data_IF_265234699097
#
_entry.id   IF_265234699097
#
_cell.length_a   1.000
_cell.length_b   1.000
_cell.length_c   1.000
_cell.angle_alpha   90.00
_cell.angle_beta   90.00
_cell.angle_gamma   90.00
#
_symmetry.space_group_name_H-M   'P 1'
#
loop_
_entity.id
_entity.type
_entity.pdbx_description
1 polymer ?
#
# COMPACT_ATOMS: atom_id res chain seq x y z
N UNK A 1 -0.76 40.74 -6.74
CA UNK A 1 -2.23 39.61 -7.12
C UNK A 1 -2.22 39.89 -8.39
N UNK A 2 -2.24 38.57 -8.99
CA UNK A 2 -2.31 38.35 -10.42
C UNK A 2 -3.81 38.47 -10.67
N UNK A 3 -4.41 38.89 -11.73
CA UNK A 3 -5.90 38.73 -11.93
C UNK A 3 -6.18 37.58 -12.39
N UNK A 4 -5.31 36.57 -12.69
CA UNK A 4 -5.72 35.06 -12.85
C UNK A 4 -6.19 34.42 -11.66
N UNK A 5 -5.86 35.12 -10.70
CA UNK A 5 -6.00 34.60 -9.00
C UNK A 5 -7.81 34.40 -9.07
N UNK A 6 -8.30 35.68 -9.60
CA UNK A 6 -9.51 35.99 -9.07
C UNK A 6 -10.86 35.01 -10.55
N UNK A 7 -10.31 34.46 -11.26
CA UNK A 7 -10.61 33.96 -11.78
C UNK A 7 -11.09 32.39 -11.84
N UNK A 8 -10.17 31.94 -10.79
CA UNK A 8 -10.28 30.56 -10.16
C UNK A 8 -11.61 30.19 -9.53
N UNK A 9 -12.13 31.25 -8.76
CA UNK A 9 -14.03 30.37 -8.26
C UNK A 9 -14.81 30.04 -9.47
N UNK A 10 -14.67 30.09 -10.48
CA UNK A 10 -15.75 29.38 -11.57
C UNK A 10 -15.25 28.21 -12.07
N UNK A 11 -14.34 27.51 -11.86
CA UNK A 11 -13.66 25.90 -11.94
C UNK A 11 -14.84 24.96 -11.50
N UNK A 12 -15.58 24.60 -11.95
CA UNK A 12 -16.61 23.50 -11.34
C UNK A 12 -15.42 22.22 -10.53
N UNK A 13 -14.91 22.21 -9.25
CA UNK A 13 -15.08 20.67 -8.86
C UNK A 13 -15.17 19.82 -8.94
N UNK A 14 -14.62 18.31 -8.88
CA UNK A 14 -15.17 17.14 -9.06
C UNK A 14 -16.21 16.61 -8.38
N UNK A 15 -16.76 17.80 -7.19
CA UNK A 15 -17.97 17.20 -6.49
C UNK A 15 -19.31 17.70 -6.60
N UNK A 16 -19.44 19.16 -7.34
CA UNK A 16 -19.97 19.51 -7.87
C UNK A 16 -20.73 19.05 -9.18
N UNK A 17 -21.67 18.30 -8.83
CA UNK A 17 -22.61 17.75 -10.10
C UNK A 17 -22.84 18.53 -10.71
N UNK A 18 -22.27 18.30 -12.37
CA UNK A 18 -22.63 18.60 -13.50
C UNK A 18 -24.35 18.58 -13.50
N UNK A 19 -24.86 19.53 -13.85
CA UNK A 19 -26.40 19.42 -13.61
C UNK A 19 -26.57 18.07 -14.91
N UNK A 20 -27.41 17.21 -14.22
CA UNK A 20 -27.61 16.03 -14.99
C UNK A 20 -28.69 16.46 -16.08
N UNK A 21 -28.80 17.84 -16.41
CA UNK A 21 -29.45 18.82 -17.63
C UNK A 21 -28.87 18.83 -18.88
N UNK A 22 -27.47 18.44 -18.89
CA UNK A 22 -26.46 18.39 -19.94
C UNK A 22 -26.03 17.47 -20.63
N UNK A 23 -25.86 17.23 -21.90
CA UNK A 23 -25.41 16.45 -22.88
C UNK A 23 -24.33 15.53 -22.25
N UNK A 24 -24.27 14.37 -21.88
CA UNK A 24 -22.87 13.76 -21.88
C UNK A 24 -21.60 14.25 -22.75
N UNK A 25 -22.42 14.57 -24.05
CA UNK A 25 -21.47 14.31 -25.36
C UNK A 25 -20.76 15.82 -25.31
N UNK A 26 -21.23 16.45 -25.06
CA UNK A 26 -20.72 17.97 -24.46
C UNK A 26 -19.74 18.10 -23.90
N UNK A 27 -18.99 17.26 -23.53
CA UNK A 27 -17.52 17.17 -22.42
C UNK A 27 -16.59 15.80 -22.71
N UNK A 28 -16.95 15.37 -23.96
CA UNK A 28 -15.89 14.40 -24.76
C UNK A 28 -15.24 14.84 -25.76
N UNK A 29 -14.03 14.47 -26.15
CA UNK A 29 -13.05 14.65 -27.29
C UNK A 29 -13.27 13.96 -28.12
N UNK A 30 -14.01 15.21 -28.95
CA UNK A 30 -14.09 15.05 -30.44
C UNK A 30 -12.98 14.42 -31.44
N UNK A 31 -13.03 13.95 -32.72
CA UNK A 31 -12.26 13.56 -33.32
C UNK A 31 -11.01 14.49 -33.81
N UNK A 32 -11.18 15.38 -33.73
CA UNK A 32 -10.78 16.94 -34.58
C UNK A 32 -10.00 17.52 -32.88
N UNK A 33 -10.41 17.39 -31.95
CA UNK A 33 -10.13 17.69 -30.54
C UNK A 33 -8.45 16.83 -30.09
N UNK A 34 -8.55 15.28 -30.65
CA UNK A 34 -7.44 14.46 -30.09
C UNK A 34 -6.45 14.72 -31.20
N UNK A 35 -6.88 15.01 -32.35
CA UNK A 35 -5.50 15.51 -33.69
C UNK A 35 -5.04 16.91 -32.92
N UNK A 36 -6.01 17.55 -32.53
CA UNK A 36 -5.05 18.72 -32.10
C UNK A 36 -4.36 18.82 -30.67
N UNK A 37 -4.61 17.95 -30.22
CA UNK A 37 -3.84 17.80 -29.06
C UNK A 37 -2.49 16.25 -29.43
N UNK A 38 -2.61 15.90 -30.15
CA UNK A 38 -1.34 15.21 -31.07
C UNK A 38 -0.29 16.03 -31.48
N UNK A 39 -1.04 16.67 -32.50
CA UNK A 39 -0.64 17.82 -32.98
C UNK A 39 0.40 18.92 -31.94
N UNK A 40 -0.21 19.16 -30.92
CA UNK A 40 0.25 20.50 -29.88
C UNK A 40 1.80 19.72 -29.13
N UNK A 41 1.27 17.95 -29.30
CA UNK A 41 2.47 17.46 -28.05
C UNK A 41 3.71 17.20 -29.40
N UNK A 42 3.36 16.74 -29.97
CA UNK A 42 4.33 16.42 -31.88
C UNK A 42 5.07 18.19 -31.68
N UNK A 43 4.68 19.53 -31.60
CA UNK A 43 5.24 19.73 -32.11
C UNK A 43 5.84 21.01 -30.43
N UNK A 44 5.14 20.82 -29.32
CA UNK A 44 5.65 21.30 -28.31
C UNK A 44 6.38 20.09 -27.07
N UNK A 45 5.70 18.97 -26.76
CA UNK A 45 5.91 17.64 -26.31
C UNK A 45 5.06 17.43 -25.31
N UNK A 46 4.53 16.76 -24.63
CA UNK A 46 3.13 16.38 -23.97
C UNK A 46 3.72 16.98 -22.59
N UNK A 47 4.57 17.51 -22.03
CA UNK A 47 5.13 18.30 -20.88
C UNK A 47 5.01 19.62 -21.10
N UNK A 48 4.47 20.12 -22.31
CA UNK A 48 3.93 21.32 -22.77
C UNK A 48 2.63 21.95 -22.01
N UNK A 49 1.67 20.74 -22.20
CA UNK A 49 0.51 20.76 -21.74
C UNK A 49 -0.06 20.28 -20.38
N UNK A 50 -0.35 21.83 -19.75
CA UNK A 50 -0.70 21.70 -18.25
C UNK A 50 -1.97 20.93 -17.90
N UNK A 51 -2.74 21.16 -18.93
CA UNK A 51 -4.80 20.96 -18.64
C UNK A 51 -5.60 20.58 -19.81
N UNK A 52 -5.95 20.00 -20.18
CA UNK A 52 -7.21 19.91 -21.04
C UNK A 52 -8.76 19.68 -20.49
N UNK A 53 -9.48 20.55 -21.37
CA UNK A 53 -10.88 21.04 -20.69
C UNK A 53 -11.78 21.13 -21.98
N UNK A 54 -13.10 20.42 -21.73
CA UNK A 54 -14.01 20.65 -22.68
C UNK A 54 -15.33 20.86 -22.29
N UNK A 55 -16.28 21.74 -22.92
CA UNK A 55 -17.13 22.38 -22.54
C UNK A 55 -17.53 22.71 -20.85
N UNK A 56 -16.02 23.40 -20.05
CA UNK A 56 -15.79 24.15 -19.35
C UNK A 56 -15.39 22.92 -18.03
N UNK A 57 -15.72 21.52 -18.81
CA UNK A 57 -15.14 20.54 -17.23
C UNK A 57 -13.44 20.27 -18.14
N UNK A 58 -12.95 19.83 -16.97
CA UNK A 58 -11.36 20.02 -17.08
C UNK A 58 -11.33 18.21 -16.93
N UNK A 59 -10.27 17.70 -18.66
CA UNK A 59 -10.05 16.38 -18.33
C UNK A 59 -8.85 15.92 -18.11
N UNK A 60 -7.75 16.98 -18.26
CA UNK A 60 -6.48 16.02 -17.97
C UNK A 60 -5.85 17.67 -16.64
N UNK A 61 -5.43 16.83 -15.98
CA UNK A 61 -4.26 18.46 -15.49
C UNK A 61 -3.10 17.82 -15.11
N UNK A 62 -2.05 18.15 -15.61
CA UNK A 62 -1.04 17.72 -15.51
C UNK A 62 -0.12 17.58 -13.82
N UNK A 63 -0.18 18.61 -13.70
CA UNK A 63 0.05 18.81 -12.08
C UNK A 63 -0.93 18.65 -11.36
N UNK A 64 -2.02 17.44 -10.67
CA UNK A 64 -1.38 16.49 -10.33
C UNK A 64 -1.73 15.28 -11.33
N UNK A 65 -1.80 15.12 -12.61
CA UNK A 65 -1.73 13.89 -13.35
C UNK A 65 -3.18 13.17 -13.05
N UNK A 66 -4.53 14.44 -12.99
CA UNK A 66 -5.54 13.65 -13.27
C UNK A 66 -6.19 13.63 -14.37
N UNK A 67 -7.09 12.40 -14.52
CA UNK A 67 -7.87 12.33 -15.65
C UNK A 67 -8.84 12.14 -15.11
N UNK A 68 -10.11 12.77 -16.16
CA UNK A 68 -11.82 12.38 -16.03
C UNK A 68 -12.34 12.44 -17.03
N UNK A 69 -13.59 11.81 -16.73
CA UNK A 69 -14.19 11.51 -17.99
C UNK A 69 -13.95 10.21 -19.24
N UNK A 70 -14.89 9.96 -20.19
CA UNK A 70 -14.74 8.76 -21.07
C UNK A 70 -13.68 8.60 -21.83
N UNK A 71 -12.84 9.85 -21.68
CA UNK A 71 -11.84 9.67 -22.76
C UNK A 71 -10.41 9.87 -21.92
N UNK A 72 -10.30 9.41 -20.77
CA UNK A 72 -9.49 9.15 -19.69
C UNK A 72 -8.31 8.30 -20.27
N UNK A 73 -8.72 7.02 -21.12
CA UNK A 73 -7.70 5.97 -21.44
C UNK A 73 -7.07 6.52 -22.53
N UNK A 74 -7.75 7.15 -23.50
CA UNK A 74 -6.84 8.31 -24.42
C UNK A 74 -5.92 9.37 -23.88
N UNK A 75 -6.52 10.15 -23.11
CA UNK A 75 -5.70 11.16 -22.20
C UNK A 75 -4.39 10.26 -21.32
N UNK A 76 -4.52 9.71 -21.02
CA UNK A 76 -3.43 8.81 -20.31
C UNK A 76 -2.40 8.04 -21.62
N UNK A 77 -2.58 7.55 -22.38
CA UNK A 77 -1.56 6.52 -23.76
C UNK A 77 -1.02 8.24 -23.82
N UNK A 78 -1.33 9.12 -23.72
CA UNK A 78 -0.76 10.60 -24.17
C UNK A 78 0.03 11.09 -23.63
N UNK A 79 0.00 11.28 -22.14
CA UNK A 79 0.76 12.29 -20.98
C UNK A 79 1.10 11.34 -20.06
N UNK A 80 0.65 10.18 -20.22
CA UNK A 80 1.21 8.95 -18.95
C UNK A 80 1.35 7.66 -19.41
N UNK A 81 1.77 7.27 -20.17
CA UNK A 81 2.30 5.99 -21.38
C UNK A 81 2.84 4.96 -20.18
N UNK A 82 2.19 4.06 -20.49
CA UNK A 82 2.26 2.94 -19.46
C UNK A 82 1.23 3.00 -17.90
N UNK A 83 0.54 3.91 -17.86
CA UNK A 83 -0.37 4.14 -16.70
C UNK A 83 -1.40 3.80 -17.35
N UNK A 84 -1.56 2.60 -18.37
CA UNK A 84 -3.14 1.85 -18.52
C UNK A 84 -3.45 1.32 -17.97
N UNK A 85 -5.45 0.96 -17.70
CA UNK A 85 -5.97 0.89 -16.90
C UNK A 85 -5.22 -0.36 -16.35
N UNK A 86 -4.89 -0.28 -14.85
CA UNK A 86 -4.06 -1.33 -14.04
C UNK A 86 -4.82 -2.50 -13.85
N UNK A 87 -4.97 -3.77 -14.36
CA UNK A 87 -5.77 -4.96 -13.92
C UNK A 87 -6.00 -4.45 -12.24
N UNK A 88 -7.40 -4.65 -12.01
CA UNK A 88 -7.78 -4.58 -10.42
C UNK A 88 -6.78 -5.84 -9.88
N UNK A 89 -6.82 -5.09 -8.50
CA UNK A 89 -5.63 -6.00 -7.67
C UNK A 89 -6.02 -7.14 -7.14
N UNK A 90 -5.39 -8.30 -7.69
CA UNK A 90 -5.97 -9.78 -7.70
C UNK A 90 -5.11 -10.40 -6.42
N UNK A 91 -4.07 -9.96 -5.60
CA UNK A 91 -2.75 -10.58 -4.85
C UNK A 91 -3.36 -10.48 -3.47
N UNK A 92 -2.61 -11.13 -2.43
CA UNK A 92 -3.07 -10.98 -1.22
C UNK A 92 -3.28 -9.94 -0.64
N UNK A 93 -4.22 -10.34 0.31
CA UNK A 93 -4.50 -9.15 1.31
C UNK A 93 -3.79 -8.87 2.77
N UNK A 94 -2.52 -9.62 2.60
CA UNK A 94 -2.23 -10.21 3.96
C UNK A 94 -0.64 -10.64 3.73
N UNK A 95 0.05 -9.74 4.97
CA UNK A 95 1.63 -10.75 4.41
C UNK A 95 1.86 -12.07 4.15
N UNK A 96 2.21 -12.41 3.00
CA UNK A 96 2.48 -13.93 2.96
C UNK A 96 4.00 -14.10 3.09
N UNK A 97 4.00 -15.49 4.22
CA UNK A 97 5.46 -15.82 4.16
C UNK A 97 5.76 -17.26 3.24
N UNK A 98 7.39 -17.23 2.83
CA UNK A 98 7.69 -18.70 1.96
C UNK A 98 8.82 -18.83 2.70
N UNK A 99 8.86 -20.08 2.20
CA UNK A 99 10.41 -20.95 2.63
C UNK A 99 10.84 -21.00 1.48
N UNK A 100 11.98 -20.84 1.25
CA UNK A 100 12.88 -21.38 0.33
C UNK A 100 13.03 -23.01 0.83
N UNK A 101 14.09 -23.77 -0.54
CA UNK A 101 14.21 -25.00 -0.51
C UNK A 101 15.87 -24.27 0.55
N UNK A 102 16.27 -25.98 1.43
CA UNK A 102 17.00 -25.24 1.91
C UNK A 102 18.60 -25.37 1.86
N UNK A 103 19.59 -24.33 1.79
CA UNK A 103 20.51 -24.03 1.11
C UNK A 103 21.24 -25.48 1.48
N UNK A 104 22.68 -25.25 0.88
CA UNK A 104 24.01 -26.53 0.58
C UNK A 104 24.19 -26.43 2.09
N UNK A 105 23.93 -25.83 2.93
CA UNK A 105 23.83 -25.90 4.85
C UNK A 105 23.14 -26.55 5.49
N UNK A 106 22.35 -26.86 5.08
CA UNK A 106 20.48 -27.15 5.36
C UNK A 106 19.85 -26.29 5.84
N UNK A 107 20.22 -24.93 5.85
CA UNK A 107 19.12 -23.77 6.31
C UNK A 107 18.21 -23.65 5.59
N UNK A 108 17.28 -23.07 6.33
CA UNK A 108 15.44 -23.10 5.69
C UNK A 108 15.58 -21.05 6.13
N UNK A 109 15.43 -20.77 4.46
CA UNK A 109 15.90 -19.69 4.62
C UNK A 109 13.95 -18.83 4.28
N UNK A 110 13.45 -18.10 5.35
CA UNK A 110 12.11 -17.55 5.10
C UNK A 110 12.11 -16.10 4.79
N UNK A 111 11.13 -16.12 3.97
CA UNK A 111 11.26 -14.87 3.72
C UNK A 111 9.48 -14.45 3.39
N UNK A 112 9.06 -13.49 3.54
CA UNK A 112 8.02 -12.20 3.15
C UNK A 112 7.50 -11.39 2.22
N UNK A 113 6.58 -11.57 1.50
CA UNK A 113 6.36 -10.24 0.41
C UNK A 113 5.10 -9.93 1.43
N UNK A 114 5.05 -8.55 0.98
CA UNK A 114 3.97 -7.32 1.71
C UNK A 114 3.55 -7.18 0.37
N UNK A 115 2.27 -7.05 0.32
CA UNK A 115 1.45 -6.83 -0.59
C UNK A 115 0.96 -5.19 -0.91
N UNK A 116 0.81 -4.50 0.26
CA UNK A 116 0.26 -2.86 0.32
C UNK A 116 0.41 -1.89 -0.44
N UNK A 117 1.82 -2.00 -0.80
CA UNK A 117 2.20 -0.94 -1.87
C UNK A 117 1.53 -1.20 -2.80
N UNK A 118 1.64 -2.49 -3.32
CA UNK A 118 1.30 -2.41 -4.76
C UNK A 118 -0.35 -2.85 -5.00
N UNK A 119 -1.13 -2.93 -3.83
CA UNK A 119 -2.43 -3.22 -3.64
C UNK A 119 -2.68 -1.32 -3.95
N UNK A 120 -2.12 -0.85 -2.50
CA UNK A 120 -2.79 0.61 -2.69
C UNK A 120 -2.66 1.20 -4.36
N UNK A 121 -1.43 1.07 -5.07
CA UNK A 121 -1.37 1.64 -6.03
C UNK A 121 -1.98 1.09 -7.25
N UNK A 122 -3.06 -0.07 -7.20
CA UNK A 122 -4.16 -0.76 -7.75
C UNK A 122 -5.43 -0.86 -7.12
N UNK A 123 -5.86 -0.01 -6.32
CA UNK A 123 -7.12 0.21 -5.94
C UNK A 123 -7.72 1.04 -6.75
N UNK A 124 -8.85 0.83 -7.18
CA UNK A 124 -9.65 1.77 -8.25
C UNK A 124 -10.59 2.97 -7.30
N UNK A 125 -9.46 3.36 -6.15
CA UNK A 125 -9.95 4.20 -5.32
C UNK A 125 -9.06 5.48 -5.49
N UNK A 126 -9.49 6.34 -6.28
CA UNK A 126 -8.81 7.47 -6.11
C UNK A 126 -9.28 8.30 -4.63
N UNK A 127 -8.27 8.78 -3.51
CA UNK A 127 -8.34 9.58 -2.63
C UNK A 127 -9.58 9.86 -2.09
N UNK A 128 -9.76 9.34 -0.54
CA UNK A 128 -10.80 10.18 0.44
C UNK A 128 -10.30 10.98 1.32
N UNK A 129 -8.64 11.44 1.17
CA UNK A 129 -7.80 12.42 1.93
C UNK A 129 -8.32 13.49 1.69
N UNK A 130 -8.56 14.46 2.01
CA UNK A 130 -8.66 15.36 1.67
C UNK A 130 -7.16 16.47 1.70
N UNK A 131 -7.05 17.19 0.31
CA UNK A 131 -5.23 17.44 -0.19
C UNK A 131 -4.53 18.41 1.02
N UNK A 132 -5.43 18.78 1.99
CA UNK A 132 -5.21 20.18 3.00
C UNK A 132 -4.14 19.73 3.76
N UNK A 133 -3.70 18.59 4.37
CA UNK A 133 -2.66 17.86 5.03
C UNK A 133 -1.66 17.13 4.44
N UNK A 134 -0.97 17.31 3.45
CA UNK A 134 0.32 16.82 3.31
C UNK A 134 0.20 14.74 3.22
N UNK A 135 -0.66 14.41 4.02
CA UNK A 135 -1.01 12.89 4.22
C UNK A 135 -1.34 12.36 2.53
N UNK A 136 -0.62 11.41 2.65
CA UNK A 136 -1.04 10.58 1.48
C UNK A 136 -1.61 9.51 1.37
N UNK A 137 -1.84 8.76 3.11
CA UNK A 137 -2.18 7.64 3.70
C UNK A 137 -2.38 7.31 5.04
N UNK A 138 -2.98 6.28 5.47
CA UNK A 138 -2.07 5.65 6.57
C UNK A 138 -1.80 4.44 6.84
N UNK A 139 -0.65 4.38 7.61
CA UNK A 139 0.03 2.89 7.78
C UNK A 139 -0.60 2.04 8.89
N UNK A 140 -0.90 0.93 9.09
CA UNK A 140 -0.60 0.05 10.24
C UNK A 140 0.16 -0.52 10.94
N UNK A 141 0.30 0.11 11.69
CA UNK A 141 1.75 -0.45 12.61
C UNK A 141 1.56 -1.44 13.66
N UNK A 142 1.32 -2.66 13.45
CA UNK A 142 1.32 -3.72 14.64
C UNK A 142 2.26 -3.60 15.76
N UNK A 143 1.76 -3.61 16.46
CA UNK A 143 3.32 -3.99 17.66
C UNK A 143 3.81 -5.06 17.88
N UNK A 144 4.98 -5.30 17.55
CA UNK A 144 5.74 -6.45 17.38
C UNK A 144 6.11 -7.04 18.93
N UNK A 145 5.07 -8.36 18.93
CA UNK A 145 4.83 -8.74 20.47
C UNK A 145 4.54 -10.04 20.26
N UNK A 146 5.29 -11.43 21.03
CA UNK A 146 4.42 -12.56 20.71
C UNK A 146 3.19 -13.15 21.11
N UNK A 147 2.37 -11.81 22.24
CA UNK A 147 1.12 -11.95 22.41
C UNK A 147 0.15 -11.65 21.41
N UNK A 148 0.45 -10.91 20.57
CA UNK A 148 -0.12 -10.25 19.35
C UNK A 148 -0.65 -11.61 18.57
N UNK A 149 -1.94 -11.02 17.86
CA UNK A 149 -2.65 -12.60 16.81
C UNK A 149 -1.68 -12.48 15.30
N UNK A 150 -1.89 -13.64 14.97
CA UNK A 150 -1.67 -13.59 13.48
C UNK A 150 -2.02 -12.68 12.65
N UNK A 151 -3.50 -12.57 12.68
CA UNK A 151 -4.35 -11.84 12.07
C UNK A 151 -3.49 -10.14 11.91
N UNK A 152 -3.45 -9.53 13.17
CA UNK A 152 -3.08 -8.20 13.26
C UNK A 152 -1.51 -8.16 12.70
N UNK A 153 -0.38 -8.90 12.72
CA UNK A 153 0.90 -8.99 12.39
C UNK A 153 0.98 -9.19 11.21
N UNK A 154 0.03 -9.77 10.22
CA UNK A 154 0.14 -10.18 9.28
C UNK A 154 -0.40 -9.07 8.38
N UNK A 155 -1.05 -7.48 8.93
CA UNK A 155 -1.61 -6.32 8.64
C UNK A 155 -0.10 -5.55 8.69
N UNK A 156 1.08 -5.47 9.29
CA UNK A 156 1.57 -4.42 9.41
C UNK A 156 2.17 -3.98 8.07
N UNK A 157 2.50 -2.98 8.17
CA UNK A 157 2.76 -2.14 7.13
C UNK A 157 1.48 -2.03 6.10
N UNK A 158 -0.11 -2.30 5.91
CA UNK A 158 -1.22 -1.82 5.66
C UNK A 158 -1.38 -0.54 5.43
N UNK A 159 -1.43 0.02 4.23
CA UNK A 159 -1.62 1.38 3.60
C UNK A 159 -3.37 1.38 2.81
N UNK A 160 -3.88 2.48 3.27
CA UNK A 160 -4.86 2.88 3.46
C UNK A 160 -5.54 4.42 2.96
N UNK A 161 -6.17 5.11 2.09
CA UNK A 161 -6.29 6.17 1.77
C UNK A 161 -7.19 6.65 2.10
N UNK A 162 -7.73 6.21 3.13
CA UNK A 162 -9.28 6.38 4.02
C UNK A 162 -9.16 7.34 5.25
N UNK A 163 -9.93 8.37 5.57
CA UNK A 163 -10.23 8.78 6.48
C UNK A 163 -10.27 8.01 7.78
N UNK A 164 -9.29 8.65 8.96
CA UNK A 164 -9.42 7.95 10.41
C UNK A 164 -10.51 7.25 10.56
N UNK A 165 -11.70 7.89 10.73
CA UNK A 165 -12.99 7.43 11.03
C UNK A 165 -13.22 5.95 10.15
N UNK A 166 -12.85 6.39 8.73
CA UNK A 166 -13.38 4.38 7.92
C UNK A 166 -12.05 3.87 7.94
N UNK A 167 -11.04 3.75 8.92
CA UNK A 167 -10.17 2.71 8.08
C UNK A 167 -10.49 1.53 9.30
N UNK A 168 -10.03 0.23 8.39
CA UNK A 168 -10.52 -1.12 9.52
C UNK A 168 -10.11 -1.11 10.27
N UNK A 169 -10.79 -1.98 11.29
CA UNK A 169 -10.56 -2.26 12.83
C UNK A 169 -9.88 -3.70 12.77
N UNK A 170 -8.52 -3.58 12.52
CA UNK A 170 -7.77 -4.79 12.51
C UNK A 170 -6.90 -4.96 13.80
N UNK A 171 -7.12 -4.21 15.02
CA UNK A 171 -6.62 -4.42 16.49
C UNK A 171 -8.05 -4.90 16.92
N UNK A 172 -8.18 -5.12 17.83
CA UNK A 172 -9.23 -5.47 19.09
C UNK A 172 -8.86 -4.39 20.08
N UNK A 173 -7.34 -4.76 20.86
CA UNK A 173 -7.06 -3.53 21.63
C UNK A 173 -5.74 -2.64 21.14
N UNK A 174 -5.94 -1.01 21.76
CA UNK A 174 -4.99 -0.47 21.14
C UNK A 174 -3.48 -0.82 20.99
N UNK A 175 -3.38 -1.95 21.98
CA UNK A 175 -1.46 -2.42 22.55
C UNK A 175 -1.38 -3.06 21.51
N UNK A 176 -2.51 -3.56 20.29
CA UNK A 176 -1.86 -4.59 19.32
C UNK A 176 -1.10 -3.73 17.91
N UNK A 177 -1.50 -2.47 17.78
CA UNK A 177 -1.36 -1.80 16.53
C UNK A 177 -2.38 -0.75 16.46
N UNK A 178 -1.91 0.44 15.81
CA UNK A 178 -2.25 2.02 15.48
C UNK A 178 -2.05 1.63 14.04
N UNK A 179 -3.28 2.90 13.54
CA UNK A 179 -2.89 3.31 12.34
C UNK A 179 -2.30 5.04 12.67
N UNK A 180 -1.05 4.98 11.76
CA UNK A 180 -0.03 6.41 11.55
C UNK A 180 -0.31 7.22 10.18
N UNK A 181 -0.19 7.82 10.29
CA UNK A 181 -0.30 9.20 9.01
C UNK A 181 0.80 8.63 8.00
N UNK A 182 0.81 8.41 6.81
CA UNK A 182 2.32 8.38 5.56
C UNK A 182 2.24 9.96 5.10
N UNK A 183 3.46 10.14 4.78
CA UNK A 183 3.20 11.46 3.88
C UNK A 183 3.46 11.21 2.39
N UNK A 184 3.32 11.87 1.38
CA UNK A 184 4.25 11.59 -0.21
C UNK A 184 5.57 11.21 -0.11
N UNK A 185 6.68 11.79 1.09
CA UNK A 185 7.59 11.90 1.04
C UNK A 185 8.43 10.59 2.18
N UNK A 186 7.54 9.52 2.48
CA UNK A 186 8.05 8.57 3.20
C UNK A 186 9.13 7.88 2.73
N UNK A 187 9.30 7.32 1.38
CA UNK A 187 10.46 6.55 0.77
C UNK A 187 11.81 7.48 1.86
N UNK A 188 11.71 9.16 1.05
CA UNK A 188 12.61 9.77 1.59
C UNK A 188 12.84 9.77 3.54
N UNK A 189 12.05 9.73 4.11
CA UNK A 189 12.31 9.37 5.58
C UNK A 189 12.33 8.04 6.43
N UNK A 190 12.07 7.18 5.35
CA UNK A 190 11.66 5.73 6.12
C UNK A 190 12.90 4.49 6.15
N UNK A 191 14.80 5.38 5.32
CA UNK A 191 15.21 4.53 5.62
C UNK A 191 16.06 4.71 6.57
N UNK A 192 16.10 3.08 7.17
CA UNK A 192 16.98 2.57 8.32
C UNK A 192 16.43 2.74 9.46
N UNK A 193 15.01 2.99 9.36
CA UNK A 193 13.74 3.46 10.49
C UNK A 193 14.12 2.17 11.78
N UNK A 194 13.90 2.36 12.85
CA UNK A 194 13.99 1.10 13.49
C UNK A 194 12.23 1.47 13.96
N UNK A 195 12.32 0.04 14.89
CA UNK A 195 11.03 -0.04 16.13
C UNK A 195 10.96 -0.78 16.96
N UNK A 196 10.44 -0.36 18.39
CA UNK A 196 10.22 -0.97 19.03
C UNK A 196 9.47 -2.55 19.06
N UNK A 197 10.34 -3.18 19.90
CA UNK A 197 9.99 -4.51 20.05
C UNK A 197 10.10 -5.79 21.38
N UNK A 198 9.46 -6.65 21.61
CA UNK A 198 9.73 -7.25 22.84
C UNK A 198 11.31 -7.58 22.97
N UNK A 199 12.16 -7.97 21.92
CA UNK A 199 13.44 -8.10 21.94
C UNK A 199 14.34 -7.28 21.78
N UNK A 200 14.20 -6.02 21.73
CA UNK A 200 14.43 -4.82 21.52
C UNK A 200 14.21 -4.17 20.13
N UNK A 201 15.04 -3.22 19.50
CA UNK A 201 15.13 -2.13 18.41
C UNK A 201 14.93 -3.70 17.35
N UNK A 202 14.12 -3.56 16.47
CA UNK A 202 14.23 -4.13 15.18
C UNK A 202 13.42 -2.87 13.86
N UNK A 203 14.32 -3.52 12.86
CA UNK A 203 13.53 -2.85 11.32
C UNK A 203 12.40 -2.90 11.53
N UNK A 204 11.99 -1.49 10.96
CA UNK A 204 10.51 -0.77 10.71
C UNK A 204 9.54 -1.28 10.22
N UNK A 205 9.98 -1.93 8.82
CA UNK A 205 8.90 -3.12 8.67
C UNK A 205 8.81 -4.55 9.03
N UNK A 206 9.29 -4.64 10.44
CA UNK A 206 9.05 -5.69 11.72
C UNK A 206 10.69 -6.51 11.06
N UNK A 207 10.91 -6.90 10.02
CA UNK A 207 12.24 -7.81 9.77
C UNK A 207 12.34 -9.03 10.09
N UNK A 208 13.22 -9.40 9.88
CA UNK A 208 13.25 -11.30 10.56
C UNK A 208 12.26 -11.83 11.92
N UNK A 209 12.41 -10.82 12.69
CA UNK A 209 11.72 -10.78 13.95
C UNK A 209 9.91 -10.79 13.58
N UNK A 210 9.67 -10.52 12.81
CA UNK A 210 8.15 -10.29 11.90
C UNK A 210 8.00 -11.56 10.95
N UNK A 211 9.14 -11.98 10.60
CA UNK A 211 9.02 -13.43 9.70
C UNK A 211 9.17 -14.30 10.70
N UNK A 212 9.45 -14.56 11.98
CA UNK A 212 9.65 -15.33 12.72
C UNK A 212 8.28 -15.69 13.66
N UNK A 213 7.67 -14.35 14.08
CA UNK A 213 6.33 -14.56 14.57
C UNK A 213 5.03 -15.00 13.69
N UNK A 214 5.32 -14.58 12.62
CA UNK A 214 4.24 -14.90 11.09
C UNK A 214 4.41 -16.39 11.21
N UNK A 215 5.65 -16.96 11.20
CA UNK A 215 6.07 -18.46 10.94
C UNK A 215 5.45 -19.62 12.36
N UNK A 216 5.67 -19.25 13.56
CA UNK A 216 5.02 -19.77 14.50
C UNK A 216 3.61 -20.02 15.05
N UNK A 217 3.23 -18.92 14.09
CA UNK A 217 1.85 -18.72 14.47
C UNK A 217 0.69 -18.93 13.43
N UNK A 218 1.54 -18.53 11.93
CA UNK A 218 1.06 -19.94 11.26
C UNK A 218 0.96 -21.28 11.46
N UNK A 219 1.67 -21.93 11.76
CA UNK A 219 2.00 -23.56 12.24
C UNK A 219 0.90 -23.79 13.42
N UNK A 220 0.52 -22.41 13.82
CA UNK A 220 -0.82 -22.90 15.33
C UNK A 220 -1.74 -22.57 14.59
N UNK A 221 -2.15 -22.13 13.33
CA UNK A 221 -3.32 -22.09 12.36
C UNK A 221 -3.52 -23.34 11.39
N UNK A 222 -2.52 -24.24 11.68
CA UNK A 222 -2.66 -25.12 10.30
C UNK A 222 -3.60 -26.13 10.83
N UNK A 223 -4.64 -26.67 10.18
CA UNK A 223 -5.56 -27.47 10.55
C UNK A 223 -4.35 -29.24 10.53
N UNK A 224 -3.39 -29.02 11.48
CA UNK A 224 -2.72 -30.10 11.32
C UNK A 224 -2.70 -31.15 12.75
N UNK A 225 -2.58 -31.88 13.28
CA UNK A 225 -2.03 -32.28 14.49
C UNK A 225 -1.04 -31.84 15.42
N UNK A 226 -1.33 -31.94 16.31
CA UNK A 226 -0.12 -31.09 17.56
C UNK A 226 0.68 -31.85 17.47
N UNK A 227 1.12 -33.31 17.63
CA UNK A 227 2.05 -34.03 17.26
C UNK A 227 2.91 -33.27 15.61
N UNK A 228 2.61 -32.71 14.89
CA UNK A 228 2.79 -32.33 13.43
C UNK A 228 3.18 -30.96 13.68
N UNK A 229 2.52 -30.56 14.48
CA UNK A 229 2.56 -28.55 14.86
C UNK A 229 4.04 -28.77 15.33
N UNK A 230 4.24 -29.52 16.89
CA UNK A 230 5.19 -29.89 17.52
C UNK A 230 6.93 -29.82 16.77
N UNK A 231 6.47 -30.84 15.22
CA UNK A 231 7.64 -31.07 14.50
C UNK A 231 7.82 -30.07 13.36
N UNK A 232 7.24 -29.43 13.21
CA UNK A 232 7.30 -28.00 12.43
C UNK A 232 8.15 -26.86 13.33
N UNK A 233 7.44 -27.18 14.48
CA UNK A 233 8.02 -25.96 15.99
C UNK A 233 9.47 -26.41 15.98
N UNK A 234 9.48 -27.47 15.98
CA UNK A 234 11.61 -28.01 16.50
C UNK A 234 12.37 -27.08 14.96
N UNK A 235 11.69 -27.65 13.59
CA UNK A 235 12.70 -26.96 12.38
C UNK A 235 12.56 -25.68 13.03
N UNK A 236 11.43 -24.57 13.44
CA UNK A 236 12.02 -22.78 13.23
C UNK A 236 12.87 -22.75 14.03
N UNK A 237 13.60 -23.30 14.80
CA UNK A 237 15.28 -23.09 15.16
C UNK A 237 15.82 -23.37 14.59
N UNK A 238 15.99 -24.25 13.46
CA UNK A 238 17.12 -23.75 12.34
C UNK A 238 16.51 -23.11 11.00
N UNK A 239 15.70 -22.10 11.33
CA UNK A 239 15.03 -21.06 10.19
C UNK A 239 15.83 -19.87 10.29
N UNK A 240 16.58 -19.46 8.99
CA UNK A 240 16.77 -18.05 9.16
C UNK A 240 16.12 -16.95 8.16
N UNK A 241 15.73 -15.76 8.44
CA UNK A 241 14.90 -15.11 7.41
C UNK A 241 15.52 -14.07 6.79
N UNK A 242 15.05 -13.86 5.61
CA UNK A 242 15.58 -13.18 4.36
C UNK A 242 16.64 -12.03 4.58
N UNK A 243 16.71 -11.62 5.88
CA UNK A 243 17.70 -10.63 6.11
C UNK A 243 19.00 -10.90 6.89
N UNK A 244 18.84 -12.21 6.87
CA UNK A 244 20.19 -12.93 7.66
C UNK A 244 20.31 -13.33 9.06
N UNK A 245 19.21 -13.31 10.17
CA UNK A 245 19.07 -13.28 11.60
C UNK A 245 18.46 -15.14 11.75
N UNK A 246 19.22 -15.94 12.15
CA UNK A 246 19.03 -17.34 12.66
C UNK A 246 18.02 -16.87 13.56
N UNK A 247 16.77 -17.70 13.62
CA UNK A 247 15.19 -17.50 14.44
C UNK A 247 15.69 -18.17 16.14
N UNK A 248 16.47 -18.87 15.66
CA UNK A 248 17.23 -19.43 17.32
C UNK A 248 18.04 -17.96 18.18
N UNK A 249 18.36 -16.60 17.64
CA UNK A 249 18.46 -15.37 18.46
C UNK A 249 17.04 -15.14 18.88
N UNK A 250 15.98 -15.29 18.05
CA UNK A 250 14.77 -14.44 18.90
C UNK A 250 13.76 -15.65 19.66
N UNK A 251 14.43 -16.88 19.58
CA UNK A 251 14.01 -18.14 20.78
C UNK A 251 14.70 -17.59 21.98
N UNK A 252 16.15 -17.41 22.27
CA UNK A 252 16.34 -17.23 23.14
C UNK A 252 15.92 -16.07 23.73
N UNK A 253 15.91 -14.48 23.29
CA UNK A 253 15.36 -13.64 23.50
C UNK A 253 14.15 -13.30 23.95
N UNK A 254 13.34 -14.16 23.67
CA UNK A 254 11.78 -14.15 23.74
C UNK A 254 11.59 -14.91 25.23
N UNK A 255 10.70 -14.27 25.69
CA UNK A 255 9.93 -14.58 27.20
C UNK A 255 9.07 -15.57 27.04
N UNK A 256 8.42 -16.18 26.04
CA UNK A 256 7.51 -17.06 26.22
C UNK A 256 8.43 -18.11 25.21
N UNK A 257 7.83 -19.64 25.45
CA UNK A 257 8.04 -20.88 24.68
C UNK A 257 7.08 -20.52 22.70
N UNK A 258 7.44 -21.68 22.37
CA UNK A 258 7.08 -21.62 20.88
C UNK A 258 5.68 -22.06 20.72
N UNK A 259 5.34 -22.87 21.70
CA UNK A 259 4.01 -23.69 21.91
C UNK A 259 3.07 -22.46 22.53
N UNK A 260 3.32 -21.42 23.35
CA UNK A 260 2.60 -20.91 23.88
C UNK A 260 2.28 -19.59 23.25
N UNK A 261 3.54 -18.91 22.02
CA UNK A 261 3.18 -18.18 20.95
C UNK A 261 2.47 -18.86 20.06
N UNK A 262 2.40 -19.92 19.84
CA UNK A 262 1.87 -20.83 18.87
C UNK A 262 0.29 -20.68 19.60
N UNK A 263 -0.37 -20.45 20.55
CA UNK A 263 -1.72 -20.64 20.70
C UNK A 263 -2.41 -19.34 20.70
N UNK A 264 -1.54 -18.22 20.82
CA UNK A 264 -2.07 -16.90 20.73
C UNK A 264 -2.42 -16.16 19.44
#
# INVERSE_FOLDING_TARGET
MNPLDLLQSYLYGPEDTISHECDPAAYRLTAEDKLSLEKAILVRGAKAIENVTKGGAVLYLRSPQRFSGDDEAYLRSLFAPGTGATAPWSGPDQIVVSQREPDPSGVIVVESYSPFEDRLLRLPYTKKLDGADGIAAYQFCATMQARNSLRVLQQHGRLESLPPTKLPKIARHEWQGIWVPTTTHRRVFAQGGQMASEIGPIAQDGGDYLRFLLTVKAIGKMKISIAEKRRLLSEVGRMRGQSGTDFSVFIDKACMSLEDMMKL
#
